data_IF_709652012336
#
_entry.id   IF_709652012336
#
_cell.length_a   1.000
_cell.length_b   1.000
_cell.length_c   1.000
_cell.angle_alpha   90.00
_cell.angle_beta   90.00
_cell.angle_gamma   90.00
#
_symmetry.space_group_name_H-M   'P 1'
#
loop_
_entity.id
_entity.type
_entity.pdbx_description
1 polymer ?
#
# COMPACT_ATOMS: atom_id res chain seq x y z
N UNK A 1 -17.22 -26.41 9.54
CA UNK A 1 -16.44 -25.24 10.02
C UNK A 1 -16.74 -24.13 10.49
N UNK A 2 -16.91 -23.18 11.39
CA UNK A 2 -17.48 -22.03 11.35
C UNK A 2 -16.76 -21.03 11.69
N UNK A 3 -17.05 -19.41 11.68
CA UNK A 3 -16.30 -18.41 12.00
C UNK A 3 -16.39 -18.28 13.55
N UNK A 4 -15.22 -17.34 14.33
CA UNK A 4 -15.53 -16.86 15.47
C UNK A 4 -16.47 -15.75 15.22
N UNK A 5 -17.91 -15.77 15.77
CA UNK A 5 -18.88 -14.42 16.48
C UNK A 5 -18.12 -12.97 16.66
N UNK A 6 -18.26 -12.03 16.35
CA UNK A 6 -18.41 -10.88 16.66
C UNK A 6 -19.38 -9.96 17.34
N UNK A 7 -19.18 -9.07 18.06
CA UNK A 7 -20.27 -8.81 19.00
C UNK A 7 -19.89 -7.06 19.06
N UNK A 8 -21.54 -6.64 18.17
CA UNK A 8 -21.61 -5.83 17.87
C UNK A 8 -22.40 -4.71 19.36
N UNK A 9 -22.71 -5.32 20.09
CA UNK A 9 -23.87 -4.20 20.77
C UNK A 9 -25.22 -5.58 21.37
N UNK A 10 -25.16 -5.59 22.51
CA UNK A 10 -26.61 -6.05 22.85
C UNK A 10 -27.85 -5.30 22.80
N UNK A 11 -27.90 -3.75 22.50
CA UNK A 11 -29.11 -2.88 22.02
C UNK A 11 -28.68 -2.28 20.90
N UNK A 12 -28.60 -3.21 19.90
CA UNK A 12 -28.63 -2.20 18.25
C UNK A 12 -29.65 -2.22 17.84
N UNK A 13 -30.43 -1.68 16.15
CA UNK A 13 -31.48 -2.14 15.59
C UNK A 13 -30.62 -3.10 14.09
N UNK A 14 -30.72 -4.21 13.83
CA UNK A 14 -29.60 -4.72 12.55
C UNK A 14 -30.51 -4.04 11.51
N UNK A 15 -29.82 -4.06 10.77
CA UNK A 15 -30.12 -3.01 9.11
C UNK A 15 -29.32 -4.10 7.91
N UNK A 16 -28.14 -3.94 7.47
CA UNK A 16 -28.04 -4.54 6.15
C UNK A 16 -26.62 -5.88 6.60
N UNK A 17 -26.80 -6.68 6.18
CA UNK A 17 -24.95 -7.31 6.04
C UNK A 17 -24.96 -7.56 4.68
N UNK A 18 -23.97 -6.84 4.10
CA UNK A 18 -23.61 -6.85 2.75
C UNK A 18 -21.57 -7.23 2.44
N UNK A 19 -21.69 -7.39 1.31
CA UNK A 19 -19.70 -7.83 1.11
C UNK A 19 -19.55 -5.83 0.89
N UNK A 20 -18.77 -5.84 1.13
CA UNK A 20 -17.84 -4.68 0.73
C UNK A 20 -17.45 -4.43 -0.91
N UNK A 21 -18.47 -3.29 -1.13
CA UNK A 21 -18.74 -2.77 -2.80
C UNK A 21 -17.11 -2.08 -3.03
N UNK A 22 -16.07 -2.19 -2.58
CA UNK A 22 -14.89 -1.41 -2.26
C UNK A 22 -13.58 -2.69 -3.27
N UNK A 23 -13.40 -2.30 -4.33
CA UNK A 23 -12.47 -3.38 -5.14
C UNK A 23 -11.01 -3.97 -4.12
N UNK A 24 -10.89 -3.26 -3.11
CA UNK A 24 -9.67 -3.24 -2.25
C UNK A 24 -9.64 -4.50 -1.07
N UNK A 25 -11.28 -4.52 -0.84
CA UNK A 25 -12.02 -5.21 0.14
C UNK A 25 -11.85 -6.58 -0.31
N UNK A 26 -10.98 -7.29 -0.07
CA UNK A 26 -11.13 -8.92 -0.24
C UNK A 26 -11.46 -9.19 1.34
N UNK A 27 -12.34 -10.27 1.28
CA UNK A 27 -13.21 -10.87 2.46
C UNK A 27 -13.30 -9.63 3.17
N UNK A 28 -14.00 -8.61 2.94
CA UNK A 28 -14.59 -7.83 3.61
C UNK A 28 -16.67 -7.46 3.92
N UNK A 29 -16.88 -7.69 4.84
CA UNK A 29 -18.37 -7.53 4.83
C UNK A 29 -18.68 -6.08 6.03
N UNK A 30 -19.64 -5.67 5.45
CA UNK A 30 -20.19 -4.23 5.74
C UNK A 30 -21.56 -4.58 6.75
N UNK A 31 -21.35 -4.04 7.91
CA UNK A 31 -22.83 -4.64 8.91
C UNK A 31 -23.42 -3.09 9.47
N UNK A 32 -24.73 -2.82 9.08
CA UNK A 32 -24.91 -1.60 9.44
C UNK A 32 -26.08 -1.84 10.12
N UNK A 33 -25.86 -0.89 11.28
CA UNK A 33 -27.07 -1.12 12.31
C UNK A 33 -27.49 0.23 12.76
N UNK A 34 -28.64 0.17 13.56
CA UNK A 34 -28.54 1.71 14.50
C UNK A 34 -28.32 1.27 16.16
N UNK A 35 -27.57 2.51 16.16
CA UNK A 35 -27.14 2.53 18.32
C UNK A 35 -27.99 3.66 18.44
N UNK A 36 -28.47 3.76 19.58
CA UNK A 36 -28.56 4.39 20.39
C UNK A 36 -27.98 5.89 20.46
N UNK A 37 -28.35 6.70 20.40
CA UNK A 37 -28.25 8.25 20.93
C UNK A 37 -26.83 8.24 22.62
N UNK A 38 -25.92 8.94 22.46
CA UNK A 38 -25.09 9.06 23.91
C UNK A 38 -26.13 9.60 24.76
N UNK A 39 -26.41 8.99 25.88
CA UNK A 39 -26.83 9.65 27.00
C UNK A 39 -28.18 9.43 27.09
N UNK A 40 -29.03 8.50 26.19
CA UNK A 40 -30.55 8.39 26.95
C UNK A 40 -30.96 7.20 27.35
N UNK A 41 -31.98 7.06 27.43
CA UNK A 41 -32.67 6.07 28.57
C UNK A 41 -32.58 4.58 27.81
N UNK A 42 -32.51 3.86 28.71
CA UNK A 42 -32.49 2.08 27.73
C UNK A 42 -33.47 1.72 27.57
N UNK A 43 -34.55 2.45 27.15
CA UNK A 43 -36.16 2.07 26.79
C UNK A 43 -36.14 2.82 25.08
N UNK A 44 -35.49 3.81 24.80
CA UNK A 44 -35.20 4.65 23.70
C UNK A 44 -34.83 3.33 22.37
N UNK A 45 -35.59 3.69 21.63
CA UNK A 45 -35.09 2.84 20.34
C UNK A 45 -33.66 3.31 19.61
N UNK A 46 -32.58 2.47 19.07
CA UNK A 46 -31.25 3.19 17.95
C UNK A 46 -32.31 3.97 16.81
N UNK A 47 -31.73 4.70 17.03
CA UNK A 47 -31.93 5.73 15.77
C UNK A 47 -30.31 6.15 15.09
N UNK A 48 -29.36 6.01 15.56
CA UNK A 48 -28.08 6.39 14.92
C UNK A 48 -27.59 5.52 14.33
N UNK A 49 -27.83 5.61 12.84
CA UNK A 49 -26.95 4.89 12.37
C UNK A 49 -25.19 4.97 12.22
N UNK A 50 -24.47 3.61 12.59
CA UNK A 50 -23.06 3.23 12.15
C UNK A 50 -23.20 1.76 11.55
N UNK A 51 -21.99 1.51 11.26
CA UNK A 51 -21.49 0.56 10.24
C UNK A 51 -20.25 0.15 10.76
N UNK A 52 -19.70 -1.32 10.64
CA UNK A 52 -18.79 -1.94 11.07
C UNK A 52 -18.38 -2.83 10.12
N UNK A 53 -16.82 -2.46 9.41
CA UNK A 53 -16.83 -3.23 8.07
C UNK A 53 -15.42 -4.58 9.04
N UNK A 54 -15.44 -5.35 9.07
CA UNK A 54 -15.37 -7.19 9.37
C UNK A 54 -14.38 -7.46 8.28
N UNK A 55 -13.53 -7.66 8.30
CA UNK A 55 -12.65 -8.72 7.31
C UNK A 55 -12.24 -9.76 7.64
N UNK A 56 -12.75 -11.10 7.13
CA UNK A 56 -12.96 -12.80 7.58
C UNK A 56 -11.02 -12.50 7.07
N UNK A 57 -10.84 -13.34 8.35
CA UNK A 57 -9.26 -14.31 8.03
C UNK A 57 -9.91 -15.66 7.74
N UNK A 58 -9.62 -16.26 6.54
CA UNK A 58 -10.06 -17.73 6.05
C UNK A 58 -9.22 -18.44 6.89
N UNK A 59 -8.20 -18.27 7.27
CA UNK A 59 -7.25 -19.59 7.41
C UNK A 59 -7.41 -19.56 9.49
N UNK A 60 -7.88 -18.74 10.08
CA UNK A 60 -8.28 -18.54 11.46
C UNK A 60 -9.72 -18.41 11.37
N UNK A 61 -10.31 -17.76 10.67
CA UNK A 61 -11.73 -17.99 10.41
C UNK A 61 -12.27 -16.95 11.68
N UNK A 62 -11.40 -15.99 11.78
CA UNK A 62 -11.55 -15.02 12.48
C UNK A 62 -11.98 -13.42 12.16
N UNK A 63 -12.69 -12.54 12.74
CA UNK A 63 -12.93 -11.27 12.06
C UNK A 63 -12.08 -10.31 12.61
N UNK A 64 -11.33 -8.97 11.69
CA UNK A 64 -10.91 -8.08 11.86
C UNK A 64 -11.65 -7.20 11.84
N UNK A 65 -11.94 -5.75 12.74
CA UNK A 65 -12.24 -4.44 12.25
C UNK A 65 -11.34 -3.92 11.07
N UNK A 66 -12.19 -3.16 10.18
CA UNK A 66 -12.07 -2.44 9.09
C UNK A 66 -11.86 -1.16 9.71
N UNK A 67 -11.04 -0.10 10.04
CA UNK A 67 -10.88 0.91 10.25
C UNK A 67 -11.58 1.53 9.14
N UNK A 68 -12.27 2.86 9.17
CA UNK A 68 -12.65 3.30 7.94
C UNK A 68 -11.61 4.70 7.86
N UNK A 69 -11.04 4.69 6.47
CA UNK A 69 -9.82 5.89 6.54
C UNK A 69 -8.76 5.95 7.31
N UNK A 70 -8.57 4.44 7.65
CA UNK A 70 -7.17 3.93 8.06
C UNK A 70 -6.22 3.86 6.85
N UNK A 71 -5.48 4.84 6.60
CA UNK A 71 -4.15 4.17 5.62
C UNK A 71 -3.53 3.57 6.37
N UNK A 72 -3.59 1.86 6.36
CA UNK A 72 -3.27 1.19 7.14
C UNK A 72 -2.22 1.40 7.75
N UNK A 73 -1.37 1.42 9.36
CA UNK A 73 -0.48 0.94 10.13
C UNK A 73 0.27 -0.36 9.57
N UNK A 74 0.43 -0.39 8.41
CA UNK A 74 1.19 -1.42 7.80
C UNK A 74 2.83 -1.70 9.23
N UNK A 75 2.69 -3.10 9.18
CA UNK A 75 4.02 -3.69 9.53
C UNK A 75 5.30 -3.60 9.16
N UNK A 76 6.00 -2.57 9.26
CA UNK A 76 7.06 -2.55 8.43
C UNK A 76 7.98 -3.72 8.45
N UNK A 77 7.93 -4.49 9.75
CA UNK A 77 8.64 -5.56 9.93
C UNK A 77 7.98 -7.00 9.38
N UNK A 78 7.12 -7.19 8.93
CA UNK A 78 6.06 -7.93 7.75
C UNK A 78 6.23 -7.90 6.02
N UNK A 79 6.74 -6.78 5.69
CA UNK A 79 6.63 -6.02 4.00
C UNK A 79 8.14 -6.35 3.80
N UNK A 80 8.13 -7.30 2.59
CA UNK A 80 9.08 -7.33 1.91
C UNK A 80 9.05 -6.70 0.40
N UNK A 81 9.97 -6.78 -0.15
CA UNK A 81 10.11 -6.02 -1.67
C UNK A 81 9.26 -6.85 -2.79
N UNK A 82 9.11 -8.22 -2.22
CA UNK A 82 8.28 -8.65 -3.24
C UNK A 82 6.89 -9.06 -3.06
N UNK A 83 6.23 -8.48 -2.33
CA UNK A 83 5.30 -8.35 -1.24
C UNK A 83 3.64 -7.96 -2.49
N UNK A 84 4.43 -6.91 -3.42
CA UNK A 84 3.52 -6.22 -4.32
C UNK A 84 4.31 -5.41 -5.16
N UNK A 85 3.88 -4.68 -6.25
CA UNK A 85 4.23 -4.49 -7.15
C UNK A 85 3.89 -2.77 -6.51
N UNK A 86 5.69 -1.73 -6.69
CA UNK A 86 5.57 -0.66 -6.20
C UNK A 86 5.63 0.04 -7.09
N UNK A 87 4.36 1.45 -6.95
CA UNK A 87 4.30 2.42 -7.93
C UNK A 87 5.56 3.73 -7.22
N UNK A 88 6.17 4.92 -8.37
CA UNK A 88 7.02 5.72 -8.04
C UNK A 88 5.50 6.84 -7.31
N UNK A 89 6.00 7.62 -6.64
CA UNK A 89 5.02 8.37 -6.09
C UNK A 89 5.67 9.74 -6.45
N UNK A 90 7.16 9.47 -5.46
CA UNK A 90 8.00 10.96 -5.78
C UNK A 90 9.45 10.72 -5.35
N UNK A 91 10.02 11.91 -6.12
CA UNK A 91 11.78 11.58 -5.47
C UNK A 91 11.94 13.01 -4.70
N UNK A 92 12.24 13.18 -4.00
CA UNK A 92 13.00 14.55 -3.04
C UNK A 92 14.44 14.63 -2.76
N UNK A 93 14.84 15.42 -3.48
CA UNK A 93 16.47 15.47 -3.21
C UNK A 93 16.58 16.83 -2.30
N UNK A 94 17.86 16.56 -1.29
CA UNK A 94 18.43 17.52 -0.58
C UNK A 94 18.33 19.14 -0.98
N UNK A 95 18.82 19.74 -2.18
CA UNK A 95 18.93 20.48 -2.66
C UNK A 95 17.47 21.11 -3.55
N UNK A 96 16.40 20.45 -3.06
CA UNK A 96 14.75 21.50 -3.18
C UNK A 96 14.61 20.48 -4.32
N UNK A 97 15.22 19.77 -5.15
CA UNK A 97 14.88 19.49 -6.60
C UNK A 97 13.66 18.19 -6.09
N UNK A 98 12.10 18.23 -6.57
CA UNK A 98 11.49 17.60 -6.25
C UNK A 98 10.42 16.46 -7.75
N UNK A 99 11.06 15.45 -8.02
CA UNK A 99 9.80 14.76 -8.90
C UNK A 99 8.70 14.32 -8.80
N UNK A 100 7.91 14.02 -9.56
CA UNK A 100 6.96 13.55 -9.31
C UNK A 100 6.58 13.10 -10.81
N UNK A 101 5.94 11.65 -10.61
CA UNK A 101 5.47 11.01 -12.14
C UNK A 101 4.42 11.99 -12.71
N UNK A 102 4.76 12.98 -13.62
CA UNK A 102 3.90 13.28 -15.39
C UNK A 102 2.53 12.42 -15.43
N UNK A 103 2.72 11.01 -15.07
CA UNK A 103 1.43 9.67 -15.65
C UNK A 103 1.61 9.46 -14.42
N UNK A 104 0.32 9.27 -13.99
CA UNK A 104 -0.20 8.23 -12.81
C UNK A 104 0.13 6.65 -12.95
N UNK A 105 0.70 6.12 -12.41
CA UNK A 105 0.82 4.39 -12.29
C UNK A 105 1.76 4.12 -13.08
N UNK A 106 2.55 5.24 -14.24
CA UNK A 106 3.05 4.62 -15.50
C UNK A 106 4.89 3.90 -15.03
N UNK A 107 5.05 4.40 -13.59
CA UNK A 107 6.62 3.71 -12.89
C UNK A 107 6.20 2.94 -12.34
N UNK A 108 6.56 1.42 -12.34
CA UNK A 108 6.49 0.78 -11.16
C UNK A 108 7.50 -0.22 -11.67
N UNK A 109 7.98 -0.47 -9.94
CA UNK A 109 8.82 -1.82 -9.59
C UNK A 109 8.38 -2.97 -9.34
N UNK A 110 8.98 -3.96 -9.45
CA UNK A 110 8.59 -5.47 -9.34
C UNK A 110 9.25 -6.30 -9.00
N UNK A 111 9.76 -6.74 -7.94
CA UNK A 111 10.70 -7.56 -7.36
C UNK A 111 10.56 -8.98 -6.83
N UNK A 112 11.23 -10.07 -7.14
CA UNK A 112 11.31 -11.32 -6.96
C UNK A 112 12.19 -11.91 -6.13
N UNK A 113 11.93 -12.75 -5.31
CA UNK A 113 12.53 -13.93 -4.13
C UNK A 113 14.36 -14.23 -5.11
N UNK A 114 14.48 -14.72 -6.26
CA UNK A 114 15.17 -14.63 -6.98
C UNK A 114 16.26 -13.61 -7.14
N UNK A 115 15.93 -12.50 -6.59
CA UNK A 115 17.10 -11.27 -6.87
C UNK A 115 16.66 -10.47 -8.27
N UNK A 116 15.55 -10.90 -8.73
CA UNK A 116 15.01 -10.20 -10.45
C UNK A 116 14.21 -8.96 -9.87
N UNK A 117 14.58 -7.63 -10.45
CA UNK A 117 13.69 -6.85 -10.81
C UNK A 117 13.27 -6.44 -11.70
N UNK A 118 11.91 -5.96 -12.16
CA UNK A 118 10.94 -5.32 -13.61
C UNK A 118 10.83 -4.25 -13.04
N UNK A 119 10.75 -3.22 -14.39
CA UNK A 119 10.41 -2.10 -13.87
C UNK A 119 9.64 -1.58 -15.25
N UNK A 120 8.61 -0.65 -14.99
CA UNK A 120 8.08 -0.29 -16.02
C UNK A 120 7.98 1.54 -16.19
N UNK A 121 8.22 2.40 -16.94
CA UNK A 121 7.82 3.63 -17.06
C UNK A 121 7.50 4.24 -17.91
N UNK A 122 6.84 5.64 -18.02
CA UNK A 122 6.15 6.43 -19.24
C UNK A 122 6.96 6.23 -20.87
N UNK A 123 7.92 5.46 -20.98
CA UNK A 123 8.32 5.16 -22.32
C UNK A 123 8.46 3.44 -22.73
N UNK A 124 9.58 2.89 -21.66
CA UNK A 124 10.41 1.38 -21.77
C UNK A 124 9.97 0.66 -20.91
N UNK A 125 9.89 -0.66 -21.01
CA UNK A 125 10.16 -1.16 -20.01
C UNK A 125 11.65 -2.10 -19.99
N UNK A 126 12.03 -2.22 -18.36
CA UNK A 126 13.57 -2.47 -18.06
C UNK A 126 13.26 -3.70 -17.41
N UNK A 127 14.01 -4.49 -16.93
CA UNK A 127 14.74 -5.77 -16.23
C UNK A 127 16.22 -5.70 -15.87
N UNK A 128 16.05 -6.49 -14.96
CA UNK A 128 17.76 -6.33 -14.27
C UNK A 128 17.77 -7.31 -13.23
N UNK A 129 18.57 -7.02 -12.39
CA UNK A 129 18.77 -8.11 -10.54
C UNK A 129 18.82 -6.79 -9.81
N UNK A 130 19.00 -7.59 -8.41
CA UNK A 130 19.55 -6.90 -7.92
C UNK A 130 19.89 -7.55 -6.18
N UNK A 131 20.41 -7.22 -5.60
CA UNK A 131 21.15 -7.81 -4.27
C UNK A 131 20.60 -7.14 -3.20
N UNK A 132 20.68 -7.44 -1.67
CA UNK A 132 20.62 -7.48 -0.39
C UNK A 132 21.71 -7.45 0.44
N UNK A 133 21.98 -6.77 1.25
CA UNK A 133 22.63 -6.81 2.30
C UNK A 133 22.17 -6.12 3.47
N UNK A 134 21.17 -6.53 4.23
CA UNK A 134 20.56 -5.85 5.29
C UNK A 134 19.73 -5.32 5.04
N UNK A 135 19.64 -4.01 4.95
CA UNK A 135 19.29 -3.32 4.52
C UNK A 135 19.47 -2.22 3.38
N UNK A 136 20.64 -2.47 2.79
CA UNK A 136 21.38 -1.45 1.48
C UNK A 136 20.69 -2.62 0.47
N UNK A 137 20.63 -1.70 -0.69
CA UNK A 137 19.95 -2.47 -1.83
C UNK A 137 21.09 -1.99 -2.98
N UNK A 138 21.36 -3.15 -3.92
CA UNK A 138 22.05 -2.06 -4.99
C UNK A 138 21.43 -3.37 -6.49
N UNK A 139 21.20 -2.41 -7.56
CA UNK A 139 20.59 -2.57 -8.64
C UNK A 139 22.25 -3.19 -9.31
N UNK A 140 21.92 -4.14 -10.16
CA UNK A 140 22.68 -4.70 -11.29
C UNK A 140 22.43 -3.88 -12.10
N UNK A 141 23.20 -4.54 -13.67
CA UNK A 141 22.61 -4.00 -14.87
C UNK A 141 21.50 -4.33 -15.20
N UNK A 142 20.82 -2.83 -15.76
CA UNK A 142 19.48 -2.97 -15.92
C UNK A 142 19.47 -2.89 -17.76
N UNK A 143 18.55 -3.77 -17.90
CA UNK A 143 18.23 -4.00 -20.06
C UNK A 143 16.86 -3.39 -20.28
N UNK A 144 16.61 -2.31 -20.74
CA UNK A 144 15.70 -1.58 -21.13
C UNK A 144 15.55 -1.79 -22.48
N UNK A 145 13.86 -1.53 -23.31
CA UNK A 145 13.72 -1.29 -24.79
C UNK A 145 13.99 -0.31 -25.07
N UNK A 146 14.15 0.23 -26.18
CA UNK A 146 14.62 1.11 -26.86
C UNK A 146 13.53 2.37 -27.72
N UNK A 147 12.32 2.77 -27.06
CA UNK A 147 11.29 3.47 -27.55
C UNK A 147 11.66 4.74 -27.42
N UNK A 148 11.62 5.70 -28.35
CA UNK A 148 11.92 7.14 -28.33
C UNK A 148 10.28 8.07 -27.35
N UNK A 149 10.08 8.55 -26.52
CA UNK A 149 9.13 9.18 -26.18
C UNK A 149 9.09 10.70 -25.65
N UNK A 150 8.83 11.94 -26.03
CA UNK A 150 8.93 13.04 -25.81
C UNK A 150 8.61 13.31 -24.14
N UNK A 151 9.21 13.85 -23.83
CA UNK A 151 9.03 14.64 -22.35
C UNK A 151 8.28 13.17 -21.37
N UNK A 152 9.32 12.58 -22.17
CA UNK A 152 9.43 11.32 -20.70
C UNK A 152 10.13 11.38 -19.57
N UNK A 153 9.70 10.69 -18.21
CA UNK A 153 10.93 11.19 -17.07
C UNK A 153 11.66 9.94 -16.59
N UNK A 154 11.75 9.34 -17.72
CA UNK A 154 12.44 7.84 -17.56
C UNK A 154 13.79 8.49 -16.93
N UNK A 155 14.60 8.94 -17.33
CA UNK A 155 16.10 9.52 -17.09
C UNK A 155 16.08 9.67 -15.82
N UNK A 156 14.69 10.35 -15.45
CA UNK A 156 15.04 10.64 -13.77
C UNK A 156 14.72 9.74 -13.11
N UNK A 157 13.91 8.88 -13.13
CA UNK A 157 13.81 7.32 -12.79
C UNK A 157 15.02 6.61 -12.39
N UNK A 158 15.30 6.25 -13.20
CA UNK A 158 17.05 5.12 -13.97
C UNK A 158 17.75 6.29 -12.91
N UNK A 159 18.38 7.14 -13.08
CA UNK A 159 19.35 7.90 -12.16
C UNK A 159 18.83 7.68 -10.50
N UNK A 160 17.36 8.20 -10.47
CA UNK A 160 17.73 8.13 -8.80
C UNK A 160 17.32 6.52 -8.54
N UNK A 161 17.14 5.17 -9.61
CA UNK A 161 17.59 4.24 -9.02
C UNK A 161 19.07 3.58 -8.68
N UNK A 162 19.78 4.26 -9.22
CA UNK A 162 21.19 4.48 -9.91
C UNK A 162 21.86 4.76 -8.62
N UNK A 163 21.10 5.90 -8.21
CA UNK A 163 21.27 6.57 -6.80
C UNK A 163 20.93 5.61 -5.45
N UNK A 164 20.22 4.80 -5.17
CA UNK A 164 19.77 4.50 -4.30
C UNK A 164 20.94 3.54 -3.53
N UNK A 165 21.17 3.38 -1.99
CA UNK A 165 21.95 2.77 -1.63
C UNK A 165 21.16 1.58 -0.55
N UNK A 166 19.84 2.67 0.22
CA UNK A 166 19.33 1.92 0.98
C UNK A 166 17.80 1.98 0.91
N UNK A 167 16.99 0.94 1.54
CA UNK A 167 15.61 0.96 1.96
C UNK A 167 14.93 0.46 3.13
N UNK A 168 13.84 1.12 3.23
CA UNK A 168 12.80 1.04 4.39
C UNK A 168 11.63 0.96 3.89
N UNK A 169 10.54 0.05 5.22
CA UNK A 169 9.19 0.61 5.11
C UNK A 169 8.66 1.28 5.87
N UNK A 170 7.89 2.03 5.45
CA UNK A 170 6.90 2.87 6.41
C UNK A 170 5.52 2.40 6.85
N UNK A 171 4.99 2.55 8.03
CA UNK A 171 3.95 2.57 8.72
C UNK A 171 2.62 2.54 7.96
N UNK A 172 2.93 4.10 6.79
CA UNK A 172 1.64 4.28 5.52
C UNK A 172 1.54 2.82 4.99
N UNK A 173 2.25 1.48 4.64
CA UNK A 173 2.69 1.25 3.54
C UNK A 173 3.92 1.20 2.63
N UNK A 174 4.10 2.56 3.02
CA UNK A 174 5.10 2.84 0.96
C UNK A 174 6.62 2.14 1.32
N UNK A 175 7.02 1.64 0.30
CA UNK A 175 9.07 1.66 0.24
C UNK A 175 8.89 2.73 -0.05
N UNK A 176 10.37 3.16 0.84
CA UNK A 176 11.32 4.11 0.70
C UNK A 176 12.70 3.99 0.39
N UNK A 177 13.32 4.38 -0.66
CA UNK A 177 15.02 4.76 -1.12
C UNK A 177 15.27 5.22 -0.73
N UNK A 178 16.63 5.39 0.16
CA UNK A 178 17.57 6.45 0.73
C UNK A 178 18.69 6.51 -0.89
N UNK A 179 18.88 8.12 -1.15
CA UNK A 179 20.05 8.14 -2.14
C UNK A 179 21.25 8.01 -1.27
N UNK A 180 21.81 7.93 -2.44
CA UNK A 180 23.68 7.84 -1.89
C UNK A 180 24.02 9.54 -1.36
N UNK A 181 24.67 9.19 -0.48
CA UNK A 181 25.69 10.62 -0.09
C UNK A 181 24.91 11.68 0.75
N UNK A 182 23.52 10.81 1.19
CA UNK A 182 22.71 11.81 1.71
C UNK A 182 21.72 12.64 0.77
N UNK A 183 21.53 11.99 -0.45
CA UNK A 183 21.58 13.08 -1.55
C UNK A 183 19.64 13.44 -1.69
N UNK A 184 18.74 12.49 -0.96
CA UNK A 184 17.50 12.57 -0.92
C UNK A 184 16.90 10.93 -0.66
N UNK A 185 15.17 10.96 -0.64
CA UNK A 185 15.13 9.44 -0.94
C UNK A 185 14.07 9.86 -2.08
N UNK A 186 13.29 8.48 -2.35
CA UNK A 186 12.48 8.34 -3.12
C UNK A 186 11.16 7.83 -2.74
N UNK A 187 9.99 7.75 -3.02
CA UNK A 187 8.83 6.81 -1.90
C UNK A 187 8.01 6.54 -3.19
N UNK A 188 7.78 5.05 -2.86
CA UNK A 188 6.94 4.27 -3.65
C UNK A 188 5.61 3.95 -2.67
N UNK A 189 4.48 3.33 -3.54
CA UNK A 189 3.34 2.79 -2.73
C UNK A 189 2.76 1.76 -3.49
#
# INVERSE_FOLDING_TARGET
>A
VGSRGYFLGDRIAPQTTEVSRNINHKNVIVVNYADREDGRPMSEQPSVGKSVWLKLDIDSMTFGEVVQDFEGDADPNVMTLNMQTWTWVKTQYNNDTEFTPNQAEAFTLAFTEEGTISATTDCNSMHGTYELHENEITFGPMAMTRMFCAESQEQEFTEMLSKTQSYFFTSNGELVFELKDDAGSAIFR
#
